data_IF_107234875777
#
_entry.id   IF_107234875777
#
_cell.length_a   1.000
_cell.length_b   1.000
_cell.length_c   1.000
_cell.angle_alpha   90.00
_cell.angle_beta   90.00
_cell.angle_gamma   90.00
#
_symmetry.space_group_name_H-M   'P 1'
#
loop_
_entity.id
_entity.type
_entity.pdbx_description
1 polymer ?
#
# COMPACT_ATOMS: atom_id res chain seq x y z
N UNK A 1 -0.49 -24.95 5.99
CA UNK A 1 0.40 -23.78 4.90
C UNK A 1 1.80 -23.88 6.09
N UNK A 2 2.80 -23.31 5.15
CA UNK A 2 3.94 -23.14 5.33
C UNK A 2 4.30 -21.76 5.76
N UNK A 3 4.49 -21.58 6.90
CA UNK A 3 5.33 -20.17 7.65
C UNK A 3 6.77 -19.90 6.69
N UNK A 4 7.24 -19.14 6.49
CA UNK A 4 8.77 -18.56 6.24
C UNK A 4 9.45 -18.75 7.78
N UNK A 5 10.86 -18.57 8.07
CA UNK A 5 11.80 -18.46 8.87
C UNK A 5 11.65 -16.71 9.23
N UNK A 6 11.81 -16.03 8.04
CA UNK A 6 11.83 -14.39 8.35
C UNK A 6 10.70 -14.15 7.25
N UNK A 7 10.13 -13.82 8.28
CA UNK A 7 8.72 -12.58 7.28
C UNK A 7 9.77 -11.19 7.00
N UNK A 8 9.08 -10.20 6.02
CA UNK A 8 9.18 -9.16 5.32
C UNK A 8 8.07 -8.43 5.50
N UNK A 9 7.99 -7.34 5.98
CA UNK A 9 6.80 -6.10 6.07
C UNK A 9 6.84 -4.88 6.24
N UNK A 10 6.36 -4.61 4.93
CA UNK A 10 6.68 -2.63 4.27
C UNK A 10 5.35 -2.30 5.70
N UNK A 11 5.88 -1.73 6.22
CA UNK A 11 4.75 -1.03 7.30
C UNK A 11 5.39 0.16 7.59
N UNK A 12 4.89 1.16 6.69
CA UNK A 12 5.49 2.85 6.81
C UNK A 12 4.68 3.63 7.17
N UNK A 13 4.20 4.09 8.36
CA UNK A 13 3.50 4.71 8.97
C UNK A 13 3.15 6.18 9.42
N UNK A 14 4.70 6.83 9.07
CA UNK A 14 4.73 8.31 9.18
C UNK A 14 5.69 8.79 9.14
N UNK A 15 5.44 10.22 8.72
CA UNK A 15 6.52 11.37 8.55
C UNK A 15 6.30 12.57 9.56
N UNK A 16 6.56 12.48 10.16
CA UNK A 16 5.92 13.62 11.46
C UNK A 16 7.11 15.33 10.83
N UNK A 17 6.49 16.19 10.69
CA UNK A 17 7.21 17.31 10.21
C UNK A 17 6.71 18.28 11.97
N UNK A 18 7.79 19.09 12.27
CA UNK A 18 8.08 19.86 12.98
C UNK A 18 8.15 21.01 12.52
N UNK A 19 7.16 22.06 12.48
CA UNK A 19 6.69 23.77 11.74
C UNK A 19 7.61 24.39 11.91
N UNK A 20 8.70 25.23 11.25
CA UNK A 20 9.15 26.47 11.71
C UNK A 20 8.74 27.32 10.44
N UNK A 21 8.49 28.40 11.07
CA UNK A 21 7.53 29.48 9.99
C UNK A 21 8.46 30.33 8.64
N UNK A 22 8.09 31.06 7.95
CA UNK A 22 8.74 31.82 6.96
C UNK A 22 9.62 31.79 5.69
N UNK A 23 9.63 32.13 4.90
CA UNK A 23 8.60 32.42 3.86
C UNK A 23 9.35 32.84 2.73
N UNK A 24 8.79 33.51 1.28
CA UNK A 24 8.84 34.27 -0.26
C UNK A 24 8.99 32.74 -1.05
N UNK A 25 8.53 33.31 -2.08
CA UNK A 25 8.76 32.75 -3.14
C UNK A 25 8.88 33.64 -4.82
N UNK A 26 9.55 33.43 -5.41
CA UNK A 26 9.64 33.94 -7.00
C UNK A 26 9.67 33.18 -8.11
N UNK A 27 8.41 33.61 -8.96
CA UNK A 27 8.31 32.63 -10.00
C UNK A 27 8.70 33.52 -11.24
N UNK A 28 8.99 32.01 -12.41
CA UNK A 28 9.82 32.03 -13.22
C UNK A 28 8.77 30.76 -14.57
N UNK A 29 8.58 31.92 -15.42
CA UNK A 29 7.60 31.22 -16.35
C UNK A 29 8.46 30.04 -17.68
N UNK A 30 7.24 29.38 -17.84
CA UNK A 30 7.86 27.90 -18.41
C UNK A 30 7.90 28.55 -20.49
N UNK A 31 9.14 28.04 -21.41
CA UNK A 31 8.72 28.69 -22.69
C UNK A 31 7.49 27.60 -23.37
N UNK A 32 7.12 27.28 -24.50
CA UNK A 32 6.42 26.49 -24.97
C UNK A 32 7.24 24.88 -25.18
N UNK A 33 6.29 23.93 -24.77
CA UNK A 33 6.89 22.83 -25.49
C UNK A 33 6.29 22.34 -26.70
N UNK A 34 6.95 22.10 -27.44
CA UNK A 34 6.94 21.09 -28.42
C UNK A 34 7.02 19.37 -28.73
N UNK A 35 5.82 18.63 -28.93
CA UNK A 35 5.70 17.72 -28.83
C UNK A 35 6.37 16.22 -29.80
N UNK A 36 7.80 15.53 -29.22
CA UNK A 36 8.29 14.69 -30.00
C UNK A 36 7.86 13.38 -29.46
N UNK A 37 7.05 12.47 -29.67
CA UNK A 37 6.86 10.93 -29.72
C UNK A 37 7.66 9.86 -30.27
N UNK A 38 8.29 9.51 -29.66
CA UNK A 38 9.02 8.32 -29.73
C UNK A 38 8.53 7.04 -29.00
N UNK A 39 8.02 5.85 -29.70
CA UNK A 39 7.99 4.68 -29.04
C UNK A 39 7.29 3.58 -30.28
N UNK A 40 8.01 2.69 -30.88
CA UNK A 40 7.66 2.02 -32.02
C UNK A 40 7.16 0.14 -31.19
N UNK A 41 5.67 0.52 -30.78
CA UNK A 41 4.47 -0.50 -30.56
C UNK A 41 3.57 0.03 -31.41
N UNK A 42 3.39 -0.05 -32.91
CA UNK A 42 2.04 0.11 -33.58
C UNK A 42 1.06 -0.36 -33.79
N UNK A 43 0.32 -0.59 -32.69
CA UNK A 43 -1.06 -1.20 -33.05
C UNK A 43 -2.08 -0.06 -34.02
N UNK A 44 -1.98 0.01 -35.20
CA UNK A 44 -2.73 1.01 -36.11
C UNK A 44 -4.26 1.12 -35.56
N UNK A 45 -4.85 0.14 -34.86
CA UNK A 45 -6.28 -0.16 -34.77
C UNK A 45 -6.63 -0.20 -33.09
N UNK A 46 -5.65 -0.09 -32.28
CA UNK A 46 -5.46 -0.24 -30.51
C UNK A 46 -6.86 0.96 -30.46
N UNK A 47 -7.81 1.52 -30.51
CA UNK A 47 -8.23 2.56 -29.39
C UNK A 47 -7.91 2.78 -28.26
N UNK A 48 -7.46 3.91 -27.69
CA UNK A 48 -7.71 3.54 -26.34
C UNK A 48 -8.99 3.65 -25.44
N UNK A 49 -9.70 3.00 -25.08
CA UNK A 49 -11.26 2.47 -24.66
C UNK A 49 -11.46 4.05 -24.24
N UNK A 50 -10.47 4.05 -22.87
CA UNK A 50 -11.31 5.33 -22.20
C UNK A 50 -9.96 5.61 -21.22
N UNK A 51 -9.34 7.04 -21.33
CA UNK A 51 -8.50 7.58 -20.91
C UNK A 51 -8.41 7.55 -19.28
N UNK A 52 -8.97 7.28 -18.37
CA UNK A 52 -9.93 7.57 -17.44
C UNK A 52 -9.73 6.00 -16.52
N UNK A 53 -9.18 4.87 -17.35
CA UNK A 53 -8.89 3.87 -16.74
C UNK A 53 -8.00 3.46 -17.28
N UNK A 54 -6.70 2.62 -16.52
CA UNK A 54 -5.87 1.78 -16.91
C UNK A 54 -5.67 -0.04 -16.20
N UNK A 55 -5.57 -0.72 -16.86
CA UNK A 55 -5.38 -2.21 -16.16
C UNK A 55 -3.91 -2.17 -16.66
N UNK A 56 -3.47 -2.42 -15.36
CA UNK A 56 -1.63 -2.74 -15.17
C UNK A 56 -1.99 -3.82 -14.70
N UNK A 57 -0.83 -5.07 -15.32
CA UNK A 57 -0.18 -6.39 -15.05
C UNK A 57 0.51 -6.47 -13.99
N UNK A 58 0.40 -6.93 -12.86
CA UNK A 58 1.12 -6.89 -11.51
C UNK A 58 1.97 -8.62 -11.22
N UNK A 59 3.20 -8.63 -10.76
CA UNK A 59 3.64 -10.00 -10.61
C UNK A 59 3.78 -9.81 -8.75
N UNK A 60 3.72 -10.95 -8.13
CA UNK A 60 3.88 -11.17 -6.92
C UNK A 60 5.64 -11.25 -6.67
N UNK A 61 5.72 -10.62 -5.42
CA UNK A 61 7.68 -10.04 -4.98
C UNK A 61 7.11 -11.01 -3.71
N UNK A 62 7.09 -12.03 -3.44
CA UNK A 62 6.96 -12.97 -2.02
C UNK A 62 5.37 -12.83 -2.14
N UNK A 63 4.43 -11.78 -1.37
CA UNK A 63 3.35 -11.57 -1.17
C UNK A 63 3.00 -9.77 -1.64
N UNK A 64 3.56 -9.01 -1.96
CA UNK A 64 3.74 -7.40 -2.39
C UNK A 64 3.43 -7.40 -3.47
N UNK A 65 2.40 -6.93 -3.89
CA UNK A 65 2.21 -6.30 -5.26
C UNK A 65 2.89 -5.06 -6.19
N UNK A 66 3.76 -6.03 -7.04
CA UNK A 66 4.59 -5.32 -7.78
C UNK A 66 4.60 -4.53 -9.12
N UNK A 67 5.00 -3.72 -9.32
CA UNK A 67 4.64 -3.17 -10.55
C UNK A 67 5.93 -2.60 -11.22
N UNK A 68 6.25 -2.17 -12.73
CA UNK A 68 7.19 -1.47 -13.37
C UNK A 68 6.69 -0.70 -14.00
N UNK A 69 7.54 0.69 -13.22
CA UNK A 69 7.32 1.95 -13.42
C UNK A 69 8.57 2.83 -13.34
N UNK A 70 8.51 4.19 -13.62
CA UNK A 70 9.71 5.04 -13.96
C UNK A 70 9.32 6.46 -13.19
N UNK A 71 10.34 6.69 -12.03
CA UNK A 71 9.86 8.23 -11.64
C UNK A 71 11.56 9.23 -11.75
N UNK A 72 10.82 9.84 -12.66
CA UNK A 72 11.82 11.25 -13.39
C UNK A 72 12.66 9.98 -14.54
N UNK A 73 14.15 9.84 -14.55
CA UNK A 73 14.56 9.10 -15.65
C UNK A 73 15.28 7.81 -14.56
N UNK A 74 14.42 7.51 -13.80
CA UNK A 74 15.05 5.78 -12.97
C UNK A 74 13.51 4.99 -13.34
N UNK A 75 13.73 4.26 -13.74
CA UNK A 75 12.87 3.37 -14.20
C UNK A 75 13.23 1.41 -13.15
N UNK A 76 12.21 0.90 -12.99
CA UNK A 76 12.03 -0.44 -12.41
C UNK A 76 11.03 -1.02 -11.08
N UNK A 77 11.11 -1.42 -10.93
CA UNK A 77 10.19 -2.00 -10.33
C UNK A 77 9.23 -1.32 -8.37
N UNK A 78 8.29 -0.85 -8.59
CA UNK A 78 7.76 -0.15 -7.63
C UNK A 78 6.84 -1.04 -6.58
N UNK A 79 6.17 -1.65 -5.48
CA UNK A 79 5.51 -2.27 -4.74
C UNK A 79 4.11 -1.12 -4.51
N UNK A 80 3.27 -1.87 -4.24
CA UNK A 80 2.23 -0.99 -4.28
C UNK A 80 1.24 -1.00 -3.07
N UNK A 81 1.32 0.06 -2.13
CA UNK A 81 1.03 -0.31 -0.50
C UNK A 81 -0.17 0.75 -0.43
N UNK A 82 -1.20 0.42 -0.37
CA UNK A 82 -2.17 1.24 0.90
C UNK A 82 -2.07 1.56 2.17
N UNK A 83 -0.70 1.08 2.93
CA UNK A 83 -0.42 1.59 4.40
C UNK A 83 0.95 2.53 4.17
N UNK A 84 1.02 2.67 3.06
CA UNK A 84 1.64 4.25 3.08
C UNK A 84 1.59 5.69 2.48
N UNK A 85 1.63 6.35 3.22
CA UNK A 85 0.90 7.99 2.95
C UNK A 85 1.46 8.46 1.62
N UNK A 86 2.53 8.44 0.99
CA UNK A 86 3.02 8.66 -0.10
C UNK A 86 4.01 8.07 -0.90
N UNK A 87 4.31 8.10 -1.78
CA UNK A 87 5.78 7.75 -3.09
C UNK A 87 6.96 7.85 -1.95
N UNK A 88 7.40 6.81 -1.90
CA UNK A 88 8.63 6.24 -1.67
C UNK A 88 9.63 6.10 -2.40
N UNK A 89 10.81 6.88 -2.18
CA UNK A 89 12.11 6.43 -3.18
C UNK A 89 13.43 5.98 -2.54
N UNK A 90 13.98 4.52 -2.88
CA UNK A 90 14.68 4.32 -2.16
C UNK A 90 16.18 5.16 -2.57
N UNK A 91 16.49 5.36 -1.49
CA UNK A 91 18.04 5.97 -1.57
C UNK A 91 19.14 5.16 -2.64
N UNK A 92 19.03 3.75 -2.69
CA UNK A 92 19.89 3.44 -3.41
C UNK A 92 20.14 3.86 -4.99
N UNK A 93 18.88 4.30 -5.35
CA UNK A 93 18.72 5.14 -7.05
C UNK A 93 18.68 6.30 -6.75
N UNK A 94 18.59 6.89 -5.67
CA UNK A 94 18.78 8.63 -5.85
C UNK A 94 20.04 9.37 -4.90
N UNK A 95 20.57 9.76 -5.79
CA UNK A 95 21.65 10.55 -5.51
C UNK A 95 21.63 11.76 -5.22
N UNK A 96 20.85 11.85 -3.72
CA UNK A 96 20.82 13.73 -3.63
C UNK A 96 21.44 13.57 -1.91
N UNK A 97 22.33 14.85 -1.76
CA UNK A 97 22.73 15.17 -0.81
C UNK A 97 22.05 14.73 0.93
N UNK A 98 22.43 14.07 1.28
CA UNK A 98 21.62 14.00 2.43
C UNK A 98 21.48 14.83 3.64
N UNK A 99 20.71 15.67 3.82
CA UNK A 99 19.88 16.66 4.87
C UNK A 99 19.40 15.97 5.64
N UNK A 100 20.36 14.93 6.63
CA UNK A 100 19.97 14.35 7.72
C UNK A 100 18.46 14.12 8.51
N UNK A 101 17.64 14.42 7.90
CA UNK A 101 16.13 14.80 8.95
C UNK A 101 15.70 13.31 9.19
N UNK A 102 16.26 12.61 10.57
CA UNK A 102 15.20 11.48 10.83
C UNK A 102 13.93 12.02 11.10
N UNK A 103 12.96 10.93 11.43
CA UNK A 103 11.48 10.88 12.09
C UNK A 103 11.14 9.90 10.52
N UNK A 104 11.26 8.85 9.86
CA UNK A 104 10.54 7.98 9.94
C UNK A 104 9.63 6.60 10.72
N UNK A 105 8.18 6.40 11.48
CA UNK A 105 8.44 5.48 12.78
C UNK A 105 7.98 4.16 11.83
N UNK A 106 8.63 2.55 11.45
CA UNK A 106 8.26 1.50 11.07
C UNK A 106 8.03 0.86 12.17
N UNK A 107 6.97 -0.64 12.07
CA UNK A 107 7.06 -1.22 13.06
C UNK A 107 8.26 -2.14 13.59
N UNK A 108 9.44 -1.93 12.79
CA UNK A 108 10.33 -2.42 13.93
C UNK A 108 11.42 -1.79 14.13
N UNK A 109 11.09 -0.26 14.63
CA UNK A 109 11.66 0.96 14.99
C UNK A 109 11.93 1.93 14.01
N UNK A 110 12.76 2.71 14.03
CA UNK A 110 12.98 3.85 13.47
C UNK A 110 13.63 3.74 11.94
N UNK A 111 13.29 4.47 10.79
CA UNK A 111 14.02 5.08 9.78
C UNK A 111 15.09 6.03 9.83
N UNK A 112 15.91 5.02 9.19
CA UNK A 112 17.21 6.77 9.42
C UNK A 112 16.95 7.09 7.66
N UNK A 113 17.18 8.49 7.77
CA UNK A 113 16.95 9.51 6.80
C UNK A 113 15.89 9.22 5.77
N UNK A 114 15.18 10.45 5.79
CA UNK A 114 13.64 10.64 5.18
C UNK A 114 14.34 12.48 4.58
N UNK A 115 14.28 12.66 3.46
CA UNK A 115 14.40 13.96 2.66
C UNK A 115 13.33 13.66 1.85
N UNK A 116 12.72 15.18 1.99
CA UNK A 116 11.12 15.32 0.54
C UNK A 116 12.15 15.50 -0.46
N UNK A 117 11.27 15.00 -1.46
CA UNK A 117 11.89 15.37 -2.90
C UNK A 117 10.13 15.71 -3.51
N UNK A 118 10.38 16.57 -5.01
CA UNK A 118 9.12 16.12 -5.57
C UNK A 118 9.74 15.61 -6.54
N UNK A 119 8.88 14.41 -7.14
CA UNK A 119 9.09 13.70 -8.51
C UNK A 119 8.16 14.53 -9.69
N UNK A 120 9.05 15.04 -10.35
CA UNK A 120 8.90 15.88 -11.61
C UNK A 120 7.55 15.10 -12.34
N UNK A 121 8.25 13.74 -12.35
CA UNK A 121 7.30 13.21 -13.81
C UNK A 121 6.84 11.52 -12.82
N UNK A 122 5.88 10.77 -12.40
CA UNK A 122 5.87 9.70 -12.30
C UNK A 122 5.05 9.17 -13.15
N UNK A 123 5.52 8.18 -14.08
CA UNK A 123 4.99 7.09 -15.56
C UNK A 123 4.78 5.73 -14.79
N UNK A 124 3.72 5.58 -14.91
CA UNK A 124 2.76 4.03 -14.87
C UNK A 124 2.07 3.78 -16.09
N UNK A 125 2.96 2.99 -17.01
CA UNK A 125 2.24 2.42 -18.40
C UNK A 125 1.56 4.03 -19.28
N UNK A 126 0.46 3.89 -19.33
CA UNK A 126 -0.26 5.00 -19.74
C UNK A 126 -0.50 6.42 -19.17
N UNK A 127 -0.53 6.11 -17.65
CA UNK A 127 -1.00 7.44 -16.97
C UNK A 127 0.64 8.11 -16.67
N UNK A 128 0.12 9.16 -16.47
CA UNK A 128 1.24 10.05 -16.30
C UNK A 128 1.23 11.11 -14.51
N UNK A 129 2.07 11.24 -13.61
CA UNK A 129 1.53 11.79 -12.28
C UNK A 129 3.17 12.94 -12.01
N UNK A 130 2.26 14.06 -12.48
CA UNK A 130 3.70 15.29 -12.83
C UNK A 130 3.08 15.95 -10.82
N UNK A 131 4.54 16.23 -10.86
CA UNK A 131 4.92 16.81 -9.60
C UNK A 131 4.22 16.13 -8.11
N UNK A 132 4.49 14.51 -8.21
CA UNK A 132 4.32 14.01 -6.93
C UNK A 132 5.29 13.71 -5.87
N UNK A 133 4.59 14.49 -4.84
CA UNK A 133 5.56 14.33 -3.62
C UNK A 133 5.78 13.04 -3.10
N UNK A 134 7.46 13.17 -2.76
CA UNK A 134 8.19 11.91 -2.42
C UNK A 134 8.70 12.15 -0.86
N UNK A 135 9.31 10.96 -0.56
CA UNK A 135 10.22 11.17 0.17
C UNK A 135 11.46 10.05 -0.14
N UNK A 136 12.55 10.04 0.54
CA UNK A 136 13.61 9.25 -0.02
C UNK A 136 14.27 8.17 1.32
N UNK A 137 13.74 7.06 1.28
CA UNK A 137 13.95 6.17 2.82
C UNK A 137 15.17 5.25 1.80
N UNK A 138 16.14 4.83 2.63
CA UNK A 138 16.51 3.35 2.66
C UNK A 138 15.66 2.17 2.48
N UNK A 139 15.68 1.64 1.25
CA UNK A 139 14.72 0.56 1.07
C UNK A 139 15.75 -0.82 0.69
N UNK A 140 16.97 -0.36 0.76
CA UNK A 140 18.18 -1.19 -0.19
C UNK A 140 18.24 -2.76 0.03
N UNK A 141 17.68 -2.49 1.88
CA UNK A 141 17.70 -4.83 2.41
C UNK A 141 16.41 -4.79 1.88
N UNK A 142 15.48 -4.57 1.54
CA UNK A 142 13.71 -4.63 0.77
C UNK A 142 14.42 -4.96 -0.66
N UNK A 143 15.08 -4.39 -1.25
CA UNK A 143 16.23 -4.52 -2.45
C UNK A 143 16.69 -5.92 -2.70
N UNK A 144 17.70 -6.11 -2.00
CA UNK A 144 18.25 -7.07 -1.88
C UNK A 144 17.76 -8.49 -1.29
N UNK A 145 17.12 -8.92 -0.35
CA UNK A 145 15.94 -9.84 0.36
C UNK A 145 15.79 -10.42 -0.78
N UNK A 146 14.17 -9.40 -1.43
CA UNK A 146 13.69 -9.66 -2.78
C UNK A 146 14.34 -9.73 -3.59
N UNK A 147 15.60 -9.39 -4.34
CA UNK A 147 15.93 -9.79 -5.56
C UNK A 147 15.57 -9.44 -6.59
N UNK A 148 14.92 -7.66 -6.42
CA UNK A 148 14.48 -6.81 -7.56
C UNK A 148 15.08 -5.78 -7.46
N UNK A 149 15.15 -4.83 -8.53
CA UNK A 149 15.40 -3.16 -8.20
C UNK A 149 14.26 -2.76 -8.17
N UNK A 150 14.10 -2.80 -6.65
CA UNK A 150 12.80 -1.95 -6.20
C UNK A 150 13.16 -0.45 -5.77
N UNK A 151 12.85 0.86 -7.19
CA UNK A 151 13.03 2.05 -7.21
C UNK A 151 12.01 2.78 -5.84
N UNK A 152 10.98 2.07 -5.87
CA UNK A 152 10.29 2.85 -4.71
C UNK A 152 8.94 1.70 -4.34
N UNK A 153 7.86 2.69 -3.88
CA UNK A 153 6.60 2.10 -3.01
C UNK A 153 5.38 3.05 -3.47
N UNK A 154 4.51 2.85 -4.15
CA UNK A 154 3.68 3.77 -4.44
C UNK A 154 2.55 3.68 -3.24
N UNK A 155 2.40 4.56 -3.02
CA UNK A 155 1.28 4.75 -1.74
C UNK A 155 0.40 5.54 -2.11
N UNK A 156 -0.49 6.42 -0.65
CA UNK A 156 -1.84 7.11 -0.89
C UNK A 156 -1.67 8.35 -1.70
N UNK A 157 -0.91 8.75 -1.57
CA UNK A 157 -1.16 10.30 -2.46
C UNK A 157 -0.87 10.00 -3.90
N UNK A 158 -1.14 8.67 -4.28
CA UNK A 158 -0.98 8.65 -5.82
C UNK A 158 -2.08 8.31 -6.09
N UNK A 159 -2.90 6.98 -5.19
CA UNK A 159 -3.96 6.68 -5.68
C UNK A 159 -5.02 7.31 -4.89
N UNK A 160 -5.31 8.67 -4.02
CA UNK A 160 -6.34 9.11 -3.65
C UNK A 160 -7.48 9.45 -4.55
N UNK A 161 -7.62 9.68 -5.82
CA UNK A 161 -8.14 10.02 -6.89
C UNK A 161 -8.57 8.99 -7.62
N UNK A 162 -8.31 8.39 -7.72
CA UNK A 162 -9.16 7.06 -8.57
C UNK A 162 -9.42 5.78 -7.68
N UNK A 163 -10.72 4.84 -7.97
CA UNK A 163 -10.71 3.81 -7.60
C UNK A 163 -9.66 2.61 -7.78
N UNK A 164 -9.34 2.06 -6.83
CA UNK A 164 -8.23 0.58 -7.38
C UNK A 164 -8.74 -0.14 -6.78
N UNK A 165 -8.75 -1.12 -7.89
CA UNK A 165 -9.46 -2.67 -8.43
C UNK A 165 -8.50 -3.50 -7.68
N UNK A 166 -8.05 -4.19 -6.97
CA UNK A 166 -7.40 -5.32 -6.85
C UNK A 166 -7.67 -6.68 -6.79
N UNK A 167 -7.00 -7.40 -8.23
CA UNK A 167 -7.65 -9.03 -8.53
C UNK A 167 -6.17 -9.59 -8.54
N UNK A 168 -6.01 -10.43 -7.11
CA UNK A 168 -5.28 -11.30 -7.51
C UNK A 168 -5.65 -12.59 -8.00
N UNK A 169 -6.52 -12.68 -8.47
CA UNK A 169 -6.57 -13.86 -9.47
C UNK A 169 -6.27 -13.60 -11.32
N UNK A 170 -6.54 -12.29 -11.28
CA UNK A 170 -6.27 -12.21 -12.51
C UNK A 170 -4.54 -11.46 -13.09
N UNK A 171 -3.96 -11.05 -11.68
CA UNK A 171 -2.72 -10.78 -11.25
C UNK A 171 -3.00 -9.01 -11.90
N UNK A 172 -3.73 -8.31 -11.98
CA UNK A 172 -4.15 -7.08 -12.01
C UNK A 172 -3.99 -5.87 -11.02
N UNK A 173 -4.32 -4.67 -11.33
CA UNK A 173 -4.63 -3.58 -10.36
C UNK A 173 -5.77 -2.53 -12.09
N UNK A 174 -6.62 -2.11 -11.41
CA UNK A 174 -7.40 -1.62 -12.20
C UNK A 174 -7.42 0.02 -11.43
N UNK A 175 -6.90 1.05 -12.26
CA UNK A 175 -7.28 2.27 -11.82
C UNK A 175 -8.06 3.15 -12.75
N UNK A 176 -8.88 3.79 -12.14
CA UNK A 176 -10.41 4.66 -12.45
C UNK A 176 -10.35 5.72 -11.85
N UNK A 177 -10.24 6.99 -13.06
CA UNK A 177 -10.30 8.27 -12.22
C UNK A 177 -11.58 8.36 -11.74
N UNK A 178 -11.16 9.33 -10.89
CA UNK A 178 -12.53 9.81 -9.84
C UNK A 178 -12.90 11.09 -10.15
N UNK A 179 -14.53 11.74 -10.19
CA UNK A 179 -14.41 13.16 -9.99
C UNK A 179 -14.29 13.46 -8.52
N UNK A 180 -14.72 14.69 -8.11
CA UNK A 180 -14.72 15.50 -6.75
C UNK A 180 -15.46 15.00 -5.99
N UNK A 181 -16.74 14.05 -6.44
CA UNK A 181 -17.46 13.18 -5.57
C UNK A 181 -17.66 11.78 -5.37
N UNK A 182 -16.51 11.51 -6.46
CA UNK A 182 -15.86 9.92 -5.57
C UNK A 182 -16.60 8.89 -6.88
N UNK A 183 -17.18 9.61 -7.73
CA UNK A 183 -17.46 8.74 -9.02
C UNK A 183 -17.08 9.05 -10.16
N UNK A 184 -16.59 7.13 -10.78
CA UNK A 184 -15.81 7.05 -12.18
C UNK A 184 -16.07 7.97 -13.35
N UNK A 185 -15.32 8.51 -13.67
CA UNK A 185 -15.01 8.92 -14.97
C UNK A 185 -14.86 8.18 -15.83
N UNK A 186 -14.79 7.46 -15.72
CA UNK A 186 -15.19 6.04 -17.05
C UNK A 186 -16.14 4.81 -15.89
N UNK A 187 -17.43 5.34 -16.11
CA UNK A 187 -18.45 4.38 -15.20
C UNK A 187 -18.32 2.85 -16.00
N UNK A 188 -17.84 2.07 -17.24
CA UNK A 188 -17.61 1.21 -17.97
C UNK A 188 -16.53 0.41 -17.64
N UNK A 189 -15.85 0.85 -16.77
CA UNK A 189 -14.53 0.22 -16.39
C UNK A 189 -14.77 -1.10 -15.98
N UNK A 190 -15.20 -1.01 -14.73
CA UNK A 190 -15.56 -2.39 -13.79
C UNK A 190 -17.39 -2.77 -13.96
N UNK A 191 -17.74 -3.75 -15.37
CA UNK A 191 -18.75 -4.11 -15.58
C UNK A 191 -19.58 -5.08 -15.13
N UNK A 192 -18.50 -5.73 -13.95
CA UNK A 192 -19.53 -6.56 -13.05
C UNK A 192 -19.82 -5.78 -11.87
N UNK A 193 -20.97 -5.61 -11.42
CA UNK A 193 -21.63 -5.45 -9.43
C UNK A 193 -21.02 -6.05 -8.38
N UNK A 194 -20.69 -5.36 -7.86
CA UNK A 194 -19.80 -5.87 -6.57
C UNK A 194 -21.42 -6.67 -5.32
N UNK A 195 -20.97 -7.51 -5.25
CA UNK A 195 -21.83 -8.76 -4.69
C UNK A 195 -22.15 -7.80 -2.94
N UNK A 196 -21.18 -6.98 -2.29
CA UNK A 196 -21.14 -6.62 -1.27
C UNK A 196 -20.11 -5.46 -0.90
N UNK A 197 -20.72 -4.66 0.21
CA UNK A 197 -19.59 -3.48 0.30
C UNK A 197 -19.36 -3.31 2.00
N UNK A 198 -18.00 -2.81 2.22
CA UNK A 198 -18.29 -2.41 3.61
C UNK A 198 -17.55 -1.07 3.54
N UNK A 199 -17.95 -0.31 4.58
CA UNK A 199 -17.46 1.54 4.76
C UNK A 199 -16.40 1.02 5.74
N UNK A 200 -14.93 1.81 5.28
CA UNK A 200 -14.53 2.03 5.98
C UNK A 200 -13.73 3.89 7.02
N UNK A 201 -13.38 3.83 7.91
CA UNK A 201 -13.00 5.13 8.95
C UNK A 201 -11.60 5.50 7.97
N UNK A 202 -11.16 6.68 7.15
CA UNK A 202 -9.84 7.09 6.41
C UNK A 202 -9.27 7.92 8.00
N UNK A 203 -8.13 7.43 8.23
CA UNK A 203 -7.50 7.90 9.77
C UNK A 203 -5.92 8.20 8.81
N UNK A 204 -5.86 9.54 8.59
CA UNK A 204 -5.01 9.89 7.49
C UNK A 204 -5.05 9.43 6.08
N UNK A 205 -4.29 8.01 6.26
CA UNK A 205 -4.06 7.26 5.20
C UNK A 205 -4.43 6.36 5.27
N UNK A 206 -4.63 5.89 6.56
CA UNK A 206 -4.55 4.23 6.77
C UNK A 206 -6.25 4.17 6.97
N UNK A 207 -7.15 3.00 5.95
CA UNK A 207 -8.14 2.02 5.27
C UNK A 207 -8.78 1.48 7.02
N UNK A 208 -9.03 1.92 8.29
CA UNK A 208 -9.72 1.56 9.05
C UNK A 208 -10.92 1.02 9.27
N UNK A 209 -10.68 -0.69 8.92
CA UNK A 209 -12.10 -1.14 9.51
C UNK A 209 -11.89 -1.81 10.61
N UNK A 210 -13.51 -1.95 11.22
CA UNK A 210 -13.89 -3.03 12.18
C UNK A 210 -13.89 -4.99 11.58
N UNK A 211 -13.51 -5.26 12.66
CA UNK A 211 -13.76 -6.97 12.42
C UNK A 211 -13.88 -6.98 13.94
N UNK A 212 -14.16 -8.77 13.71
CA UNK A 212 -14.97 -9.37 15.23
C UNK A 212 -14.33 -10.75 15.10
N UNK A 213 -14.10 -11.86 16.17
CA UNK A 213 -13.30 -12.55 16.45
C UNK A 213 -13.65 -12.76 18.01
N UNK A 214 -14.86 -14.05 17.98
CA UNK A 214 -15.17 -14.46 18.95
C UNK A 214 -16.16 -13.47 20.03
N UNK A 215 -17.06 -12.77 19.04
CA UNK A 215 -17.83 -11.99 19.25
C UNK A 215 -17.10 -10.46 19.98
N UNK A 216 -15.59 -10.15 19.37
CA UNK A 216 -14.60 -9.36 20.22
C UNK A 216 -14.38 -8.27 18.88
N UNK A 217 -14.70 -7.25 18.90
CA UNK A 217 -14.58 -5.79 18.02
C UNK A 217 -12.72 -5.71 17.83
N UNK A 218 -12.51 -5.69 17.15
CA UNK A 218 -10.80 -5.35 16.48
C UNK A 218 -11.05 -3.91 15.36
N UNK A 219 -9.87 -2.87 15.38
CA UNK A 219 -9.77 -2.37 14.41
C UNK A 219 -8.61 -2.89 13.52
N UNK A 220 -8.68 -3.02 12.37
CA UNK A 220 -7.74 -3.65 11.97
C UNK A 220 -7.54 -2.53 10.83
N UNK A 221 -6.27 -2.13 10.30
CA UNK A 221 -5.96 -1.50 8.48
C UNK A 221 -5.83 -2.46 7.44
N UNK A 222 -6.26 -1.88 6.29
CA UNK A 222 -5.92 -2.49 5.66
C UNK A 222 -5.06 -2.23 4.23
N UNK A 223 -3.99 -3.08 4.45
CA UNK A 223 -2.12 -2.47 4.11
C UNK A 223 -1.95 -3.48 3.00
N UNK A 224 -1.81 -3.29 1.86
CA UNK A 224 -1.07 -4.26 0.64
C UNK A 224 0.17 -3.99 0.48
N UNK A 225 1.16 -3.44 1.73
CA UNK A 225 2.21 -3.81 1.72
C UNK A 225 2.50 -4.67 3.19
N UNK A 226 1.66 -5.38 3.54
CA UNK A 226 1.56 -6.60 4.44
C UNK A 226 1.47 -7.88 3.90
N UNK A 227 2.51 -8.70 3.65
CA UNK A 227 2.78 -9.91 3.10
C UNK A 227 2.14 -11.20 4.01
N UNK A 228 1.87 -10.75 5.85
CA UNK A 228 1.54 -11.86 6.44
C UNK A 228 0.75 -10.64 7.52
N UNK A 229 -0.68 -11.00 8.06
CA UNK A 229 -1.60 -10.03 8.87
C UNK A 229 -0.65 -9.93 10.34
N UNK A 230 -0.70 -8.76 11.06
CA UNK A 230 -0.58 -8.50 12.50
C UNK A 230 -1.61 -8.63 13.45
N UNK A 231 -1.25 -9.02 14.55
CA UNK A 231 -2.23 -8.45 15.35
C UNK A 231 -1.56 -7.88 17.01
N UNK A 232 -1.91 -7.14 17.79
CA UNK A 232 -1.30 -6.64 18.67
C UNK A 232 -1.55 -7.54 20.09
N UNK A 233 -0.25 -7.45 20.28
CA UNK A 233 -0.30 -8.76 21.73
C UNK A 233 -1.32 -8.20 22.82
N UNK A 234 -1.93 -7.41 22.76
CA UNK A 234 -2.62 -6.59 23.97
C UNK A 234 -4.40 -6.79 23.43
N UNK A 235 -4.92 -7.48 22.51
CA UNK A 235 -6.00 -7.91 22.30
C UNK A 235 -6.47 -8.57 23.32
N UNK A 236 -8.06 -8.55 23.50
CA UNK A 236 -8.40 -9.04 24.58
C UNK A 236 -8.37 -11.08 24.50
N UNK A 237 -8.26 -11.29 25.93
CA UNK A 237 -7.28 -12.81 25.81
C UNK A 237 -8.78 -13.60 25.23
N UNK A 238 -10.25 -13.76 24.55
CA UNK A 238 -10.98 -14.31 24.05
C UNK A 238 -10.63 -14.28 22.53
N UNK A 239 -9.71 -13.52 22.02
CA UNK A 239 -9.39 -12.85 20.41
C UNK A 239 -8.02 -13.91 20.35
N UNK A 240 -7.35 -14.00 21.72
CA UNK A 240 -6.12 -14.76 21.49
C UNK A 240 -6.35 -16.79 21.49
N UNK A 241 -7.69 -17.05 22.37
CA UNK A 241 -8.13 -18.20 22.20
C UNK A 241 -8.28 -18.69 20.76
N UNK A 242 -8.86 -17.63 19.69
CA UNK A 242 -8.84 -18.14 18.42
C UNK A 242 -7.63 -18.27 17.71
N UNK A 243 -6.33 -18.07 18.12
CA UNK A 243 -5.37 -17.76 17.97
C UNK A 243 -4.06 -19.58 18.16
N UNK A 244 -4.00 -20.07 16.92
CA UNK A 244 -3.15 -21.44 17.27
C UNK A 244 -1.91 -20.96 16.66
N UNK A 245 -0.69 -21.03 17.93
CA UNK A 245 0.60 -20.63 17.60
C UNK A 245 1.04 -21.73 17.23
N UNK A 246 1.73 -21.77 15.93
CA UNK A 246 2.61 -22.42 15.50
C UNK A 246 4.36 -22.73 15.64
N UNK A 247 4.66 -21.41 15.81
CA UNK A 247 6.60 -21.13 15.78
C UNK A 247 6.55 -19.25 16.36
N UNK A 248 7.86 -19.49 16.42
CA UNK A 248 8.64 -17.93 16.56
C UNK A 248 9.06 -18.14 15.64
N UNK A 249 9.11 -16.95 14.77
CA UNK A 249 9.90 -16.53 13.62
C UNK A 249 10.41 -14.79 13.92
N UNK A 250 11.76 -14.36 12.93
CA UNK A 250 11.74 -13.30 12.68
C UNK A 250 11.26 -12.23 12.06
N UNK A 251 11.03 -10.90 12.45
CA UNK A 251 10.59 -9.64 11.39
C UNK A 251 11.08 -8.86 11.27
N UNK A 252 11.59 -8.44 9.73
CA UNK A 252 11.80 -7.75 9.76
C UNK A 252 10.97 -6.17 9.05
N UNK A 253 10.85 -4.88 9.27
CA UNK A 253 10.37 -4.30 8.81
C UNK A 253 11.18 -2.87 8.34
N UNK A 254 10.55 -1.76 7.84
CA UNK A 254 11.68 -0.57 7.21
C UNK A 254 12.46 -0.27 8.33
N UNK A 255 12.35 -0.15 9.71
CA UNK A 255 13.17 0.29 10.70
C UNK A 255 14.22 -0.75 10.95
N UNK A 256 14.33 -1.42 9.97
CA UNK A 256 15.54 -2.59 9.64
C UNK A 256 16.14 -3.46 10.91
N UNK A 257 15.63 -3.01 12.17
CA UNK A 257 15.74 -4.05 12.94
C UNK A 257 14.52 -5.37 13.26
N UNK A 258 15.49 -6.15 13.42
CA UNK A 258 15.07 -7.91 13.48
C UNK A 258 14.41 -7.71 15.45
N UNK A 259 13.31 -8.64 14.86
CA UNK A 259 12.43 -8.66 15.84
C UNK A 259 11.66 -10.06 16.08
N UNK A 260 11.79 -11.00 17.16
CA UNK A 260 11.51 -12.59 16.96
C UNK A 260 9.07 -12.22 17.38
N UNK A 261 8.91 -12.84 16.56
CA UNK A 261 7.08 -12.71 16.63
C UNK A 261 6.76 -14.35 16.58
N UNK A 262 5.83 -14.60 17.43
CA UNK A 262 5.13 -15.70 17.69
C UNK A 262 4.11 -15.56 15.98
N UNK A 263 4.42 -16.70 15.45
CA UNK A 263 3.49 -17.26 14.13
C UNK A 263 2.15 -17.91 14.42
N UNK A 264 1.59 -17.68 14.09
CA UNK A 264 0.29 -18.32 14.04
C UNK A 264 -1.22 -18.07 13.11
N UNK A 265 -1.64 -19.19 12.90
CA UNK A 265 -3.04 -18.89 12.40
C UNK A 265 -4.16 -18.12 13.49
N UNK A 266 -5.06 -16.85 12.79
CA UNK A 266 -6.00 -16.84 13.53
C UNK A 266 -7.39 -17.11 12.63
N UNK A 267 -7.78 -17.81 13.68
CA UNK A 267 -9.51 -18.25 13.39
C UNK A 267 -10.71 -17.51 12.77
N UNK A 268 -11.86 -17.40 12.43
CA UNK A 268 -13.34 -16.71 12.26
C UNK A 268 -13.03 -15.19 12.37
N UNK A 269 -12.40 -14.84 11.52
CA UNK A 269 -12.32 -13.43 11.47
C UNK A 269 -13.50 -12.74 10.73
N UNK A 270 -14.05 -12.06 11.14
CA UNK A 270 -15.15 -11.56 10.46
C UNK A 270 -15.67 -9.82 10.13
N UNK A 271 -16.02 -9.61 8.77
CA UNK A 271 -15.36 -7.86 8.55
C UNK A 271 -17.02 -7.80 7.66
N UNK A 272 -18.02 -7.36 8.58
CA UNK A 272 -19.05 -6.75 8.23
C UNK A 272 -19.67 -8.05 7.85
N UNK A 273 -20.20 -8.90 6.29
CA UNK A 273 -20.55 -9.96 5.85
C UNK A 273 -19.18 -10.53 5.08
N UNK A 274 -18.14 -10.30 5.33
CA UNK A 274 -17.39 -11.02 4.92
C UNK A 274 -16.80 -12.12 6.16
N UNK A 275 -15.95 -13.09 5.98
CA UNK A 275 -15.04 -13.69 6.54
C UNK A 275 -14.03 -14.17 5.99
N UNK A 276 -12.95 -14.49 6.91
CA UNK A 276 -11.79 -15.56 6.75
C UNK A 276 -12.05 -16.40 7.79
N UNK A 277 -12.11 -17.84 7.68
CA UNK A 277 -12.22 -18.86 8.36
C UNK A 277 -10.36 -19.07 9.35
N UNK A 278 -9.42 -18.88 8.44
CA UNK A 278 -8.45 -19.07 8.71
C UNK A 278 -7.19 -18.33 8.02
N UNK A 279 -6.53 -17.10 9.10
CA UNK A 279 -5.57 -16.41 8.32
C UNK A 279 -4.09 -16.58 8.73
N UNK A 280 -2.79 -16.41 7.92
CA UNK A 280 -1.58 -16.34 8.77
C UNK A 280 -1.23 -15.23 9.63
N UNK A 281 -1.37 -14.96 11.08
CA UNK A 281 -0.67 -13.60 11.80
C UNK A 281 0.07 -13.87 12.46
N UNK A 282 0.48 -13.23 12.70
CA UNK A 282 2.04 -13.05 13.01
C UNK A 282 1.54 -11.45 14.77
N UNK A 283 2.00 -12.24 15.94
CA UNK A 283 1.68 -11.21 16.81
C UNK A 283 2.43 -10.36 17.43
N UNK A 284 2.45 -8.83 17.71
CA UNK A 284 3.32 -8.30 17.79
C UNK A 284 3.03 -7.17 18.60
N UNK A 285 3.78 -5.93 18.98
CA UNK A 285 3.72 -4.46 19.85
C UNK A 285 3.24 -3.70 18.43
N UNK A 286 1.60 -3.14 18.66
CA UNK A 286 1.49 -2.06 17.61
C UNK A 286 1.67 -0.55 18.32
N UNK A 287 1.63 -0.35 19.94
CA UNK A 287 1.93 0.80 20.24
C UNK A 287 1.99 1.70 19.78
N UNK A 288 3.26 1.89 18.87
CA UNK A 288 3.60 2.68 18.41
C UNK A 288 3.31 3.47 16.94
N UNK A 289 2.52 2.66 16.55
CA UNK A 289 1.21 2.77 15.48
C UNK A 289 0.70 3.31 16.38
N UNK A 290 -0.12 3.24 17.54
CA UNK A 290 -1.36 3.92 17.93
C UNK A 290 -1.25 4.48 18.24
N UNK A 291 -0.06 4.98 19.01
CA UNK A 291 0.65 6.46 19.42
C UNK A 291 0.72 7.36 18.20
N UNK A 292 1.00 6.87 17.22
CA UNK A 292 1.62 7.73 15.69
C UNK A 292 0.50 8.24 15.19
N UNK A 293 -0.70 7.47 14.62
CA UNK A 293 -1.91 7.55 14.49
C UNK A 293 -2.85 8.60 15.14
N UNK A 294 -2.76 8.35 16.46
CA UNK A 294 -3.92 8.52 17.61
C UNK A 294 -5.16 8.00 17.63
N UNK A 295 -5.05 6.53 17.21
CA UNK A 295 -5.93 5.56 16.84
C UNK A 295 -5.75 4.58 17.43
N UNK A 296 -6.78 3.95 18.06
CA UNK A 296 -6.59 2.10 18.16
C UNK A 296 -6.70 1.46 16.74
N UNK A 297 -5.49 0.38 16.83
CA UNK A 297 -4.87 -0.51 15.77
C UNK A 297 -4.39 -1.95 16.27
N UNK A 298 -5.94 -2.75 16.79
CA UNK A 298 -5.68 -4.14 16.86
C UNK A 298 -5.09 -5.20 15.96
N UNK A 299 -5.04 -4.64 14.65
CA UNK A 299 -4.17 -5.70 14.10
C UNK A 299 -4.20 -4.69 12.73
N UNK A 300 -3.12 -5.25 11.47
CA UNK A 300 -3.05 -5.11 10.08
C UNK A 300 -3.38 -6.49 9.35
N UNK A 301 -4.15 -6.07 8.64
CA UNK A 301 -4.64 -7.21 7.19
C UNK A 301 -4.22 -6.36 6.06
N UNK A 302 -3.36 -7.54 5.35
CA UNK A 302 -2.90 -7.37 3.70
C UNK A 302 -2.87 -8.53 2.76
N UNK A 303 -1.92 -9.40 2.52
CA UNK A 303 -2.35 -10.30 1.49
C UNK A 303 -3.40 -10.90 1.99
N UNK A 304 -3.66 -11.79 3.22
CA UNK A 304 -4.39 -12.79 3.59
C UNK A 304 -5.47 -12.09 3.08
N UNK A 305 -5.98 -11.13 3.47
CA UNK A 305 -7.59 -10.47 2.94
C UNK A 305 -7.48 -10.05 1.79
N UNK A 306 -6.48 -9.20 1.62
CA UNK A 306 -7.32 -9.23 -0.23
C UNK A 306 -6.50 -9.97 -0.88
N UNK A 307 -6.23 -11.15 -0.87
CA UNK A 307 -5.82 -12.42 -1.82
C UNK A 307 -7.03 -13.20 -1.77
N UNK A 308 -8.00 -13.01 -0.77
CA UNK A 308 -8.98 -14.54 -0.48
C UNK A 308 -10.24 -13.32 -1.45
N UNK A 309 -10.62 -12.16 -1.44
CA UNK A 309 -11.33 -11.72 -2.29
C UNK A 309 -11.23 -10.37 -3.12
N UNK A 310 -11.31 -10.79 -4.16
CA UNK A 310 -11.45 -9.14 -5.32
C UNK A 310 -12.08 -8.05 -4.85
N UNK A 311 -10.98 -6.90 -4.69
CA UNK A 311 -11.29 -5.61 -3.73
C UNK A 311 -11.08 -4.38 -4.51
N UNK A 312 -12.16 -3.61 -4.60
CA UNK A 312 -11.94 -2.02 -4.72
C UNK A 312 -11.96 -1.49 -3.70
N UNK A 313 -11.43 -0.53 -3.56
CA UNK A 313 -10.99 0.46 -3.15
C UNK A 313 -11.63 2.13 -3.72
N UNK A 314 -12.71 2.81 -2.83
CA UNK A 314 -12.80 4.40 -2.81
C UNK A 314 -12.38 5.08 -1.75
N UNK A 315 -11.38 5.68 -2.00
CA UNK A 315 -11.12 6.24 -0.63
C UNK A 315 -12.10 8.00 -0.67
N UNK A 316 -12.81 8.44 -1.43
CA UNK A 316 -13.88 9.33 -1.50
C UNK A 316 -14.41 9.24 -0.78
N UNK A 317 -15.10 7.98 -1.33
CA UNK A 317 -16.16 7.42 -0.70
C UNK A 317 -16.21 6.97 0.92
N UNK A 318 -14.82 6.43 1.07
CA UNK A 318 -14.52 5.62 2.13
C UNK A 318 -14.93 3.98 2.26
N UNK A 319 -15.27 3.60 1.08
CA UNK A 319 -15.74 2.25 1.04
C UNK A 319 -15.20 0.93 -0.35
N UNK A 320 -14.58 0.06 0.80
CA UNK A 320 -14.64 -0.93 0.20
C UNK A 320 -15.54 -1.83 -0.32
N UNK A 321 -15.58 -2.01 -2.63
CA UNK A 321 -16.42 -3.14 -2.63
C UNK A 321 -15.76 -4.48 -2.75
N UNK A 322 -16.96 -5.79 -2.76
CA UNK A 322 -16.26 -6.86 -2.98
C UNK A 322 -17.03 -7.53 -3.87
N UNK A 323 -16.10 -8.39 -5.16
CA UNK A 323 -16.40 -8.60 -6.16
C UNK A 323 -16.18 -10.46 -6.36
N UNK A 324 -16.75 -11.37 -7.10
CA UNK A 324 -16.76 -12.83 -6.74
C UNK A 324 -16.01 -12.80 -7.69
N UNK A 325 -15.01 -14.00 -7.08
CA UNK A 325 -14.00 -14.71 -7.52
C UNK A 325 -14.48 -15.55 -9.08
N UNK A 326 -13.96 -15.14 -10.11
CA UNK A 326 -13.93 -15.81 -11.42
C UNK A 326 -14.29 -16.95 -10.99
N UNK A 327 -15.01 -18.06 -11.88
CA UNK A 327 -15.09 -19.38 -11.88
C UNK A 327 -13.49 -19.57 -12.71
N UNK A 328 -12.43 -20.15 -12.25
CA UNK A 328 -11.76 -20.98 -13.35
C UNK A 328 -12.23 -21.66 -15.06
#
# INVERSE_FOLDING_TARGET
>A
MKFVYRYQILLIWALLFIRLPDGRATEVHPPPEDWFFSCSLNFPLAIQPNPNTIYIPFKLVGRLIAVEAQADSINGTFILDTGAERLLLNSNHYQERQVEQFVSIGNTGTVKSVSNRWVDSLYWDNLTFSNVRANIVDLTHIEQKKHIRLVGIIGYNVFKDFEIFIDFQSQQVVLTRLDKDGYRLDPEAIWESPYDSMDFKLVRHLIMIEAEVQGRKLKFNVDSGAEVNLLDRKVKRKVLDDFEIIRRVKMVGVGQNEIEVLAGVLHNVTYGNQSDESMRTLITNLLEMCTTFGTRIDGVVGYEFLSSRRTLINYKRKKLFFFQQQRP
#
